data_IF_560690387163
#
_entry.id   IF_560690387163
#
_cell.length_a   1.000
_cell.length_b   1.000
_cell.length_c   1.000
_cell.angle_alpha   90.00
_cell.angle_beta   90.00
_cell.angle_gamma   90.00
#
_symmetry.space_group_name_H-M   'P 1'
#
loop_
_entity.id
_entity.type
_entity.pdbx_description
1 polymer ?
#
# COMPACT_ATOMS: atom_id res chain seq x y z
N UNK A 1 -16.29 7.22 12.49
CA UNK A 1 -14.89 6.40 11.66
C UNK A 1 -13.87 6.82 11.75
N UNK A 2 -13.02 6.43 13.19
CA UNK A 2 -11.83 7.10 13.57
C UNK A 2 -10.67 6.90 12.47
N UNK A 3 -9.32 7.92 13.45
CA UNK A 3 -8.52 8.01 12.46
C UNK A 3 -7.50 6.91 12.01
N UNK A 4 -7.61 6.05 12.72
CA UNK A 4 -6.81 4.71 12.64
C UNK A 4 -7.27 3.94 11.61
N UNK A 5 -9.41 3.99 11.90
CA UNK A 5 -9.59 2.90 10.97
C UNK A 5 -9.44 3.37 9.63
N UNK A 6 -9.53 4.25 9.47
CA UNK A 6 -9.51 5.20 7.60
C UNK A 6 -7.78 4.78 7.63
N UNK A 7 -6.12 4.74 8.42
CA UNK A 7 -4.79 4.39 8.48
C UNK A 7 -5.30 2.91 7.75
N UNK A 8 -5.70 2.12 8.08
CA UNK A 8 -5.83 0.71 8.46
C UNK A 8 -6.34 0.12 6.68
N UNK A 9 -7.25 1.08 6.27
CA UNK A 9 -8.31 0.50 5.80
C UNK A 9 -7.31 0.91 3.91
N UNK A 10 -6.45 2.32 4.46
CA UNK A 10 -5.31 2.99 3.17
C UNK A 10 -4.78 1.38 2.84
N UNK A 11 -3.96 1.13 4.44
CA UNK A 11 -2.96 -0.02 4.46
C UNK A 11 -3.48 -1.22 3.46
N UNK A 12 -4.59 -1.49 3.99
CA UNK A 12 -5.49 -2.69 3.29
C UNK A 12 -5.51 -2.81 2.01
N UNK A 13 -5.87 -1.49 1.56
CA UNK A 13 -5.82 -1.01 -0.40
C UNK A 13 -4.65 -1.11 -1.41
N UNK A 14 -3.76 -0.50 -0.49
CA UNK A 14 -2.01 -1.10 -0.99
C UNK A 14 -1.63 -2.26 -1.08
N UNK A 15 -2.16 -3.16 0.28
CA UNK A 15 -1.41 -4.51 -0.11
C UNK A 15 -2.47 -5.50 -1.38
N UNK A 16 -3.66 -4.54 -1.31
CA UNK A 16 -5.06 -5.47 -2.35
C UNK A 16 -4.19 -5.07 -3.73
N UNK A 17 -3.80 -3.66 -3.91
CA UNK A 17 -2.97 -3.31 -5.36
C UNK A 17 -1.63 -4.34 -5.93
N UNK A 18 -1.01 -4.37 -4.62
CA UNK A 18 0.16 -5.60 -4.67
C UNK A 18 -0.66 -6.87 -5.23
N UNK A 19 -1.66 -7.54 -4.38
CA UNK A 19 -2.34 -8.69 -4.73
C UNK A 19 -2.87 -9.07 -5.92
N UNK A 20 -3.48 -7.83 -7.03
CA UNK A 20 -3.73 -7.61 -8.17
C UNK A 20 -2.68 -7.84 -9.06
N UNK A 21 -1.72 -6.80 -8.84
CA UNK A 21 -0.33 -6.91 -9.79
C UNK A 21 -0.19 -8.50 -9.53
N UNK A 22 0.46 -8.98 -8.74
CA UNK A 22 0.76 -10.22 -8.54
C UNK A 22 0.23 -11.46 -9.47
N UNK A 23 -1.62 -10.93 -8.98
CA UNK A 23 -2.38 -12.22 -9.95
C UNK A 23 -2.16 -11.89 -11.61
N UNK A 24 -1.92 -10.45 -12.06
CA UNK A 24 -2.19 -10.27 -13.31
C UNK A 24 -0.31 -10.87 -13.99
N UNK A 25 0.52 -10.55 -12.93
CA UNK A 25 1.92 -11.28 -13.73
C UNK A 25 1.45 -13.33 -13.62
N UNK A 26 0.58 -13.60 -12.98
CA UNK A 26 0.30 -15.41 -12.78
C UNK A 26 -0.39 -15.34 -13.69
N UNK A 27 -1.17 -14.61 -14.36
CA UNK A 27 -2.04 -15.15 -15.83
C UNK A 27 -1.16 -14.50 -17.15
N UNK A 28 -0.80 -13.79 -16.76
CA UNK A 28 0.54 -13.25 -18.38
C UNK A 28 1.26 -14.62 -18.35
N UNK A 29 1.73 -15.32 -17.50
CA UNK A 29 2.25 -16.74 -17.37
C UNK A 29 1.16 -17.59 -17.92
N UNK A 30 0.08 -17.66 -18.00
CA UNK A 30 -1.00 -18.41 -18.51
C UNK A 30 -1.12 -18.14 -20.28
N UNK A 31 -1.92 -17.16 -20.39
CA UNK A 31 -2.28 -16.72 -21.31
C UNK A 31 -1.08 -15.59 -22.20
N UNK A 32 0.29 -16.02 -21.96
CA UNK A 32 1.72 -15.21 -23.29
C UNK A 32 1.36 -13.79 -23.25
N UNK A 33 0.44 -13.01 -22.24
CA UNK A 33 -0.17 -11.37 -23.13
C UNK A 33 0.41 -10.72 -22.54
N UNK A 34 1.51 -10.26 -23.23
CA UNK A 34 2.22 -8.91 -22.43
C UNK A 34 1.53 -7.89 -21.96
N UNK A 35 0.08 -7.53 -22.29
CA UNK A 35 -0.99 -6.47 -21.47
C UNK A 35 -0.40 -6.89 -20.04
N UNK A 36 -1.16 -8.11 -19.71
CA UNK A 36 -0.99 -8.21 -18.34
C UNK A 36 0.21 -8.42 -17.33
N UNK A 37 1.68 -8.44 -18.17
CA UNK A 37 3.12 -8.11 -17.78
C UNK A 37 2.93 -6.95 -17.69
N UNK A 38 2.56 -6.01 -18.18
CA UNK A 38 2.54 -3.84 -18.17
C UNK A 38 1.62 -3.76 -17.27
N UNK A 39 0.39 -4.23 -17.33
CA UNK A 39 -0.57 -3.89 -16.09
C UNK A 39 -0.25 -4.21 -14.73
N UNK A 40 0.29 -5.53 -14.72
CA UNK A 40 0.60 -6.25 -13.61
C UNK A 40 2.17 -5.48 -13.28
N UNK A 41 2.69 -5.02 -13.46
CA UNK A 41 3.98 -4.24 -13.34
C UNK A 41 3.77 -3.14 -12.93
N UNK A 42 2.71 -2.34 -13.42
CA UNK A 42 2.53 -0.97 -13.25
C UNK A 42 1.77 -1.48 -11.68
N UNK A 43 0.72 -2.07 -11.49
CA UNK A 43 0.44 -1.97 -10.29
C UNK A 43 1.58 -2.36 -8.83
N UNK A 44 2.57 -3.51 -9.55
CA UNK A 44 3.37 -3.59 -8.25
C UNK A 44 4.41 -2.14 -8.08
N UNK A 45 4.52 -1.43 -9.35
CA UNK A 45 5.18 -0.08 -9.29
C UNK A 45 4.56 0.71 -8.16
N UNK A 46 3.25 0.92 -8.34
CA UNK A 46 2.40 1.80 -7.68
C UNK A 46 2.41 1.22 -6.43
N UNK A 47 2.25 0.00 -6.54
CA UNK A 47 2.53 -0.41 -4.64
C UNK A 47 3.83 -0.04 -4.13
N UNK A 48 5.30 -0.57 -4.42
CA UNK A 48 6.58 -0.13 -4.16
C UNK A 48 6.45 1.64 -3.90
N UNK A 49 6.36 2.27 -5.13
CA UNK A 49 6.42 4.36 -4.79
C UNK A 49 5.29 4.34 -3.77
N UNK A 50 3.91 4.13 -3.61
CA UNK A 50 3.15 4.12 -2.51
C UNK A 50 3.42 3.17 -1.23
N UNK A 51 4.05 2.43 -0.90
CA UNK A 51 4.50 1.91 0.03
C UNK A 51 5.78 2.79 0.62
N UNK A 52 6.45 3.47 0.19
CA UNK A 52 7.55 4.26 0.82
C UNK A 52 7.24 5.58 1.62
N UNK A 53 6.04 6.27 0.63
CA UNK A 53 5.67 7.30 0.90
C UNK A 53 4.46 7.05 2.00
N UNK A 54 4.16 6.08 1.90
CA UNK A 54 2.92 6.06 3.47
C UNK A 54 3.69 5.31 4.29
N UNK A 55 4.90 4.55 4.85
CA UNK A 55 5.68 4.00 5.34
C UNK A 55 6.16 5.58 6.02
N UNK A 56 6.78 6.29 5.81
CA UNK A 56 7.03 7.78 5.82
C UNK A 56 5.80 8.62 6.65
N UNK A 57 4.80 8.41 6.41
CA UNK A 57 3.57 9.29 6.43
C UNK A 57 2.68 8.65 7.72
N UNK A 58 3.15 6.77 7.80
CA UNK A 58 2.76 6.37 8.79
C UNK A 58 3.87 6.09 10.35
N UNK A 59 4.76 5.97 10.10
CA UNK A 59 6.32 6.50 11.14
C UNK A 59 5.68 8.11 11.73
N UNK A 60 5.22 9.15 10.73
CA UNK A 60 5.48 10.38 11.36
C UNK A 60 4.15 10.32 11.83
N UNK A 61 2.85 9.98 11.54
CA UNK A 61 1.80 9.64 12.38
C UNK A 61 2.33 9.05 13.75
N UNK A 62 2.66 7.70 14.02
CA UNK A 62 2.62 7.72 14.92
C UNK A 62 3.91 7.91 16.06
N UNK A 63 5.01 9.19 15.34
CA UNK A 63 6.24 9.65 16.19
C UNK A 63 4.95 10.76 16.57
N UNK A 64 3.89 11.33 16.16
CA UNK A 64 3.30 12.59 16.15
C UNK A 64 1.82 12.15 17.81
N UNK A 65 1.74 11.15 17.74
CA UNK A 65 0.93 10.33 18.38
C UNK A 65 0.88 10.73 19.66
N UNK A 66 2.32 9.67 19.82
CA UNK A 66 3.35 9.84 20.31
C UNK A 66 3.58 11.37 21.24
N UNK A 67 3.98 11.90 20.68
CA UNK A 67 4.28 13.65 21.59
C UNK A 67 2.69 14.13 21.86
N UNK A 68 1.73 14.00 21.50
CA UNK A 68 0.23 14.29 21.94
C UNK A 68 0.03 13.15 23.52
N UNK A 69 0.43 12.32 23.58
CA UNK A 69 0.10 10.98 24.79
C UNK A 69 0.92 11.82 25.95
N UNK A 70 2.03 11.92 25.56
CA UNK A 70 2.91 12.96 26.71
C UNK A 70 2.97 14.24 26.93
N UNK A 71 1.85 14.72 26.53
CA UNK A 71 1.48 16.09 26.64
C UNK A 71 0.38 16.44 27.56
N UNK A 72 -0.56 15.12 27.94
CA UNK A 72 -1.40 15.33 28.98
C UNK A 72 -1.33 14.17 30.04
N UNK A 73 -0.19 13.94 30.65
CA UNK A 73 0.44 13.14 31.81
C UNK A 73 1.27 13.79 32.68
#
# INVERSE_FOLDING_TARGET
>A
MDKNEKIELMKMTIWFNLFIGIYNLYVFNEMNSLFHLVLGSINIGVWVFFRERYLNFSFASLFNKDNKSNKIG
#
